data_IF_512678500690
#
_entry.id   IF_512678500690
#
_cell.length_a   1.000
_cell.length_b   1.000
_cell.length_c   1.000
_cell.angle_alpha   90.00
_cell.angle_beta   90.00
_cell.angle_gamma   90.00
#
_symmetry.space_group_name_H-M   'P 1'
#
loop_
_entity.id
_entity.type
_entity.pdbx_description
1 polymer ?
#
# COMPACT_ATOMS: atom_id res chain seq x y z
N UNK A 1 12.64 5.71 3.66
CA UNK A 1 11.32 5.64 3.73
C UNK A 1 10.92 7.06 3.19
N UNK A 2 9.51 6.66 2.31
CA UNK A 2 8.57 8.19 1.97
C UNK A 2 7.76 8.15 2.35
N UNK A 3 7.05 9.40 2.76
CA UNK A 3 5.86 10.06 3.29
C UNK A 3 5.08 11.06 2.56
N UNK A 4 4.18 10.49 2.04
CA UNK A 4 3.43 11.45 0.80
C UNK A 4 2.44 12.63 1.51
N UNK A 5 2.26 12.79 3.00
CA UNK A 5 1.85 13.78 3.59
C UNK A 5 2.68 14.26 4.62
N UNK A 6 2.94 14.94 5.56
CA UNK A 6 3.72 15.22 6.69
C UNK A 6 2.75 16.33 7.78
N UNK A 7 1.87 15.45 8.56
CA UNK A 7 1.58 16.60 9.63
C UNK A 7 1.93 16.41 10.87
N UNK A 8 1.22 17.62 11.30
CA UNK A 8 2.22 18.22 12.56
C UNK A 8 2.18 17.02 13.98
N UNK A 9 1.37 16.14 13.94
CA UNK A 9 1.40 15.09 14.44
C UNK A 9 2.70 13.58 13.79
N UNK A 10 3.13 14.18 13.00
CA UNK A 10 4.12 13.22 12.44
C UNK A 10 5.09 12.88 13.34
N UNK A 11 5.59 11.37 13.49
CA UNK A 11 6.70 10.58 13.95
C UNK A 11 7.76 10.58 12.95
N UNK A 12 7.59 10.20 11.62
CA UNK A 12 8.94 9.44 10.77
C UNK A 12 9.87 10.23 11.11
N UNK A 13 10.55 11.59 11.20
CA UNK A 13 11.18 12.27 11.09
C UNK A 13 11.68 12.05 12.57
N UNK A 14 11.24 12.32 13.70
CA UNK A 14 11.80 11.60 15.04
C UNK A 14 12.14 10.04 15.09
N UNK A 15 11.65 9.17 14.41
CA UNK A 15 12.12 7.63 13.75
C UNK A 15 13.37 7.88 13.39
N UNK A 16 13.08 8.65 12.45
CA UNK A 16 14.28 8.45 11.23
C UNK A 16 15.92 8.61 12.05
N UNK A 17 15.37 9.37 12.95
CA UNK A 17 16.91 10.52 13.60
C UNK A 17 17.10 9.53 14.67
N UNK A 18 16.20 8.60 15.12
CA UNK A 18 16.09 7.71 16.36
C UNK A 18 17.17 6.47 15.89
N UNK A 19 16.59 6.26 14.79
CA UNK A 19 16.68 4.56 14.17
C UNK A 19 17.83 4.69 13.16
N UNK A 20 18.24 5.94 12.66
CA UNK A 20 19.36 6.25 11.24
C UNK A 20 18.90 5.73 9.59
N UNK A 21 17.24 5.57 10.00
CA UNK A 21 17.13 5.15 8.58
C UNK A 21 16.79 6.46 7.63
N UNK A 22 17.29 6.46 6.16
CA UNK A 22 16.90 7.68 5.42
C UNK A 22 15.23 8.49 4.95
N UNK A 23 14.45 9.48 5.22
CA UNK A 23 13.49 9.86 4.58
C UNK A 23 13.91 10.07 3.35
N UNK A 24 13.20 10.26 1.72
CA UNK A 24 13.32 10.62 0.65
C UNK A 24 12.45 11.40 -0.05
N UNK A 25 12.13 12.10 -0.98
CA UNK A 25 11.30 12.93 -0.87
C UNK A 25 10.32 12.44 -2.15
N UNK A 26 10.67 10.86 -2.79
CA UNK A 26 10.14 10.38 -3.76
C UNK A 26 9.82 8.93 -3.39
N UNK A 27 8.76 8.93 -4.13
CA UNK A 27 9.02 7.14 -3.46
C UNK A 27 10.05 6.12 -4.93
N UNK A 28 10.48 6.94 -5.84
CA UNK A 28 11.33 6.26 -6.62
C UNK A 28 12.92 6.34 -5.94
N UNK A 29 12.91 7.55 -5.57
CA UNK A 29 14.36 7.83 -4.17
C UNK A 29 14.35 7.41 -3.31
N UNK A 30 13.15 6.65 -2.43
CA UNK A 30 12.90 5.46 -1.26
C UNK A 30 13.31 4.19 -1.92
N UNK A 31 12.87 3.78 -2.86
CA UNK A 31 13.29 2.49 -3.51
C UNK A 31 14.93 2.59 -4.27
N UNK A 32 15.14 3.02 -4.88
CA UNK A 32 16.47 3.26 -5.25
C UNK A 32 17.19 3.75 -4.19
N UNK A 33 17.00 3.75 -2.89
CA UNK A 33 17.95 4.20 -2.13
C UNK A 33 18.78 6.06 -2.48
N UNK A 34 18.18 6.30 -3.01
CA UNK A 34 18.95 7.50 -3.76
C UNK A 34 19.51 7.88 -5.25
N UNK A 35 19.81 5.78 -5.91
CA UNK A 35 20.45 5.84 -6.73
C UNK A 35 19.45 5.25 -8.20
N UNK A 36 20.08 4.79 -8.97
CA UNK A 36 19.48 4.46 -10.68
C UNK A 36 18.29 3.96 -10.76
N UNK A 37 18.31 2.54 -9.88
CA UNK A 37 17.73 1.37 -9.83
C UNK A 37 17.50 0.99 -8.73
N UNK A 38 16.16 -0.30 -8.07
CA UNK A 38 15.80 -0.71 -7.19
C UNK A 38 16.80 -1.22 -6.48
N UNK A 39 16.79 -1.01 -5.02
CA UNK A 39 17.82 -1.17 -4.26
C UNK A 39 17.49 -1.48 -3.30
N UNK A 40 16.20 -1.73 -2.65
CA UNK A 40 15.27 -2.62 -1.79
C UNK A 40 15.03 -3.73 -2.07
N UNK A 41 14.50 -4.61 -0.45
CA UNK A 41 14.18 -6.15 -1.06
C UNK A 41 13.09 -6.66 -0.68
N UNK A 42 12.68 -5.47 -0.33
CA UNK A 42 10.76 -5.22 -0.05
C UNK A 42 10.39 -4.09 0.11
N UNK A 43 9.06 -3.85 0.00
CA UNK A 43 8.36 -2.80 0.16
C UNK A 43 6.93 -3.44 0.89
N UNK A 44 6.84 -2.16 2.30
CA UNK A 44 5.90 -2.10 3.07
C UNK A 44 5.46 -1.26 2.76
N UNK A 45 4.18 -0.99 1.67
CA UNK A 45 3.18 -0.07 1.40
C UNK A 45 1.78 0.00 2.35
N UNK A 46 1.54 1.55 3.19
CA UNK A 46 0.59 1.87 3.51
C UNK A 46 0.38 3.02 3.47
N UNK A 47 -0.93 3.19 2.76
CA UNK A 47 -1.47 3.86 2.29
C UNK A 47 -2.89 4.32 2.66
N UNK A 48 -2.98 4.70 4.14
CA UNK A 48 -4.08 4.93 4.51
C UNK A 48 -5.02 6.01 5.25
N UNK A 49 -3.88 6.82 5.58
CA UNK A 49 -4.18 8.06 6.18
C UNK A 49 -3.30 9.19 5.28
N UNK A 50 -4.09 9.91 5.86
CA UNK A 50 -3.39 11.26 5.20
C UNK A 50 -4.89 12.71 5.02
N UNK A 51 -4.95 13.41 4.58
CA UNK A 51 -6.10 14.58 3.91
C UNK A 51 -6.15 14.57 2.66
N UNK A 52 -7.53 13.91 2.08
CA UNK A 52 -8.26 13.46 0.65
C UNK A 52 -9.15 13.62 0.57
N UNK A 53 -9.46 13.94 -0.64
CA UNK A 53 -10.82 14.08 -1.04
C UNK A 53 -12.11 13.14 -0.37
N UNK A 54 -13.46 13.23 -0.63
CA UNK A 54 -14.22 12.55 -0.34
C UNK A 54 -15.10 12.29 -1.90
N UNK A 55 -15.31 11.30 -2.18
CA UNK A 55 -16.15 11.19 -3.79
C UNK A 55 -17.99 11.40 -3.15
N UNK A 56 -18.63 11.45 -4.36
CA UNK A 56 -20.12 11.49 -3.76
C UNK A 56 -20.60 10.29 -3.08
N UNK A 57 -19.93 9.64 -3.37
CA UNK A 57 -20.69 7.72 -2.53
C UNK A 57 -20.07 7.73 -0.92
N UNK A 58 -19.02 8.95 -1.18
CA UNK A 58 -18.77 8.98 0.97
C UNK A 58 -17.38 8.39 0.47
N UNK A 59 -16.77 7.87 -0.33
CA UNK A 59 -15.57 7.00 -0.45
C UNK A 59 -14.26 7.71 -0.09
N UNK A 60 -13.66 7.80 1.09
CA UNK A 60 -12.33 8.48 0.86
C UNK A 60 -11.03 7.88 -0.16
N UNK A 61 -11.23 8.75 -0.86
CA UNK A 61 -9.96 8.65 -1.93
C UNK A 61 -8.46 8.95 -1.63
N UNK A 62 -8.12 7.69 -0.90
CA UNK A 62 -6.91 7.69 -0.88
C UNK A 62 -5.90 6.99 -2.16
N UNK A 63 -4.56 7.94 -2.56
CA UNK A 63 -4.50 7.77 -3.27
C UNK A 63 -3.18 6.28 -3.97
N UNK A 64 -3.77 5.16 -3.15
CA UNK A 64 -3.42 3.47 -3.38
C UNK A 64 -2.66 3.37 -4.32
N UNK A 65 -3.48 3.66 -5.37
CA UNK A 65 -3.32 3.09 -7.08
C UNK A 65 -2.36 3.71 -7.34
N UNK A 66 -2.17 5.27 -7.35
CA UNK A 66 -1.72 6.19 -7.83
C UNK A 66 0.05 6.02 -7.75
N UNK A 67 0.16 5.52 -5.94
CA UNK A 67 1.60 5.53 -5.64
C UNK A 67 1.80 4.39 -5.55
N UNK A 68 0.86 3.04 -5.66
CA UNK A 68 1.39 1.92 -6.07
C UNK A 68 1.67 2.00 -7.67
N UNK A 69 1.42 2.71 -8.67
CA UNK A 69 1.80 2.76 -9.48
C UNK A 69 3.67 3.27 -9.83
N UNK A 70 3.01 3.64 -9.14
CA UNK A 70 4.38 4.19 -9.04
C UNK A 70 5.93 3.20 -8.63
N UNK A 71 5.70 2.56 -7.94
CA UNK A 71 6.08 1.24 -7.19
C UNK A 71 6.74 0.09 -8.72
N UNK A 72 5.34 0.12 -9.54
CA UNK A 72 5.21 -0.90 -10.11
C UNK A 72 6.65 -0.41 -11.40
N UNK A 73 6.28 1.51 -12.14
CA UNK A 73 7.65 2.03 -12.91
C UNK A 73 8.96 2.06 -12.44
N UNK A 74 9.02 2.00 -11.13
CA UNK A 74 10.53 1.73 -10.69
C UNK A 74 10.51 -0.05 -10.98
N UNK A 75 9.97 -1.00 -10.54
CA UNK A 75 10.43 -2.37 -10.98
C UNK A 75 10.24 -2.64 -12.41
N UNK A 76 9.51 -1.82 -13.22
CA UNK A 76 9.69 -2.38 -14.85
C UNK A 76 11.14 -1.33 -15.28
N UNK A 77 11.32 -0.17 -15.05
CA UNK A 77 12.70 0.15 -15.29
C UNK A 77 13.42 -0.76 -15.04
N UNK A 78 13.61 -0.87 -13.64
CA UNK A 78 14.73 -1.67 -12.97
C UNK A 78 14.96 -3.23 -13.60
N UNK A 79 14.10 -3.59 -14.61
CA UNK A 79 14.05 -5.25 -14.84
C UNK A 79 14.09 -5.92 -13.67
N UNK A 80 13.71 -5.86 -12.30
CA UNK A 80 13.58 -6.36 -11.13
C UNK A 80 12.26 -5.82 -10.51
N UNK A 81 11.54 -6.88 -9.94
CA UNK A 81 10.68 -6.59 -8.75
C UNK A 81 11.01 -7.34 -7.66
N UNK A 82 10.14 -6.90 -6.13
CA UNK A 82 10.84 -7.34 -4.80
C UNK A 82 9.08 -7.85 -4.38
N UNK A 83 8.94 -8.23 -3.09
CA UNK A 83 8.04 -8.49 -2.17
C UNK A 83 7.63 -7.18 -1.87
N UNK A 84 6.33 -7.49 -1.87
CA UNK A 84 5.13 -6.07 -1.62
C UNK A 84 4.48 -6.68 -0.53
N UNK A 85 4.58 -6.02 0.54
CA UNK A 85 3.20 -5.76 1.74
C UNK A 85 2.49 -4.42 1.54
N UNK A 86 1.35 -4.96 1.15
CA UNK A 86 0.12 -3.79 0.74
C UNK A 86 -0.67 -4.25 2.21
N UNK A 87 -0.41 -3.39 3.23
CA UNK A 87 -2.04 -2.82 4.32
C UNK A 87 -3.30 -2.87 3.22
N UNK A 88 -4.34 -3.20 4.10
CA UNK A 88 -6.10 -2.74 3.79
C UNK A 88 -6.31 -1.55 3.09
N UNK A 89 -6.75 -1.78 2.19
CA UNK A 89 -7.34 -2.25 1.14
C UNK A 89 -6.80 -2.07 -0.50
N UNK A 90 -6.85 -2.93 -1.25
CA UNK A 90 -6.44 -2.27 -2.19
C UNK A 90 -6.50 -0.93 -3.00
N UNK A 91 -8.03 -0.66 -3.30
CA UNK A 91 -8.77 0.47 -3.98
C UNK A 91 -9.82 0.79 -3.51
N UNK A 92 -10.47 1.83 -3.58
CA UNK A 92 -11.93 2.00 -3.45
C UNK A 92 -12.66 1.92 -4.95
N UNK A 93 -11.78 1.38 -6.15
CA UNK A 93 -12.25 1.01 -7.04
C UNK A 93 -11.60 -0.42 -7.88
N UNK A 94 -12.91 -1.55 -8.13
CA UNK A 94 -12.60 -2.78 -8.59
C UNK A 94 -11.54 -2.68 -9.83
N UNK A 95 -11.34 -1.84 -10.74
CA UNK A 95 -10.60 -1.79 -11.95
C UNK A 95 -8.83 -1.83 -11.03
N UNK A 96 -8.89 -0.43 -10.41
CA UNK A 96 -7.75 -0.31 -9.56
C UNK A 96 -7.22 -1.26 -9.12
N UNK A 97 -7.64 -1.74 -7.81
CA UNK A 97 -7.65 -3.09 -7.53
C UNK A 97 -7.28 -4.60 -7.76
N UNK A 98 -8.33 -4.70 -9.23
CA UNK A 98 -7.32 -5.60 -10.03
C UNK A 98 -6.28 -5.88 -10.55
N UNK A 99 -6.30 -4.19 -11.24
CA UNK A 99 -4.49 -3.74 -11.89
C UNK A 99 -3.75 -4.47 -11.04
N UNK A 100 -3.68 -3.52 -9.49
CA UNK A 100 -2.64 -3.77 -8.38
C UNK A 100 -2.42 -4.81 -8.35
N UNK A 101 -3.41 -6.25 -8.53
CA UNK A 101 -3.21 -7.50 -8.29
C UNK A 101 -2.41 -8.02 -9.47
N UNK A 102 -3.11 -7.65 -10.86
CA UNK A 102 -2.42 -8.30 -11.84
C UNK A 102 -1.33 -7.89 -12.04
N UNK A 103 -0.44 -6.88 -11.75
CA UNK A 103 0.43 -6.89 -11.52
C UNK A 103 1.75 -7.04 -10.56
N UNK A 104 1.50 -7.99 -9.79
CA UNK A 104 2.18 -9.08 -9.26
C UNK A 104 2.16 -10.41 -9.88
N UNK A 105 1.69 -10.46 -11.15
CA UNK A 105 1.78 -11.59 -11.85
C UNK A 105 2.71 -11.73 -12.83
N UNK A 106 2.09 -10.28 -13.19
CA UNK A 106 2.45 -9.75 -14.67
C UNK A 106 3.96 -9.92 -14.48
N UNK A 107 4.76 -9.05 -13.11
CA UNK A 107 5.82 -8.89 -12.63
C UNK A 107 6.75 -10.56 -11.76
N UNK A 108 5.85 -11.24 -11.66
CA UNK A 108 6.21 -11.89 -10.89
C UNK A 108 6.85 -11.74 -9.42
N UNK A 109 6.23 -11.35 -8.99
CA UNK A 109 6.80 -10.83 -7.34
C UNK A 109 5.97 -10.91 -6.59
N UNK A 110 6.68 -11.84 -4.75
CA UNK A 110 5.10 -12.14 -3.66
C UNK A 110 4.28 -10.85 -3.57
N UNK A 111 3.33 -11.02 -3.37
CA UNK A 111 2.06 -9.63 -2.87
C UNK A 111 1.39 -10.09 -1.76
N UNK A 112 1.47 -9.83 -0.63
CA UNK A 112 0.89 -9.82 0.86
C UNK A 112 -0.41 -8.50 0.46
N UNK A 113 -1.59 -8.74 0.30
CA UNK A 113 -2.37 -7.48 0.76
C UNK A 113 -4.07 -8.28 1.27
N UNK A 114 -4.45 -7.20 1.81
CA UNK A 114 -5.19 -7.80 2.31
C UNK A 114 -6.37 -7.20 3.27
N UNK A 115 -7.11 -8.03 4.10
CA UNK A 115 -7.61 -6.84 5.72
C UNK A 115 -7.30 -8.53 6.72
N UNK A 116 -7.25 -7.92 7.85
CA UNK A 116 -7.26 -8.87 9.27
C UNK A 116 -9.04 -8.74 9.21
N UNK A 117 -9.59 -8.05 9.05
CA UNK A 117 -11.16 -7.51 9.78
C UNK A 117 -11.69 -9.66 8.99
N UNK A 118 -11.90 -9.97 8.53
CA UNK A 118 -12.59 -10.90 8.22
C UNK A 118 -11.85 -11.94 8.91
N UNK A 119 -10.47 -12.04 9.80
CA UNK A 119 -10.17 -13.06 10.64
C UNK A 119 -10.55 -12.57 12.07
N UNK A 120 -10.77 -11.24 12.49
CA UNK A 120 -10.97 -10.56 13.83
C UNK A 120 -12.37 -11.48 14.44
N UNK A 121 -12.19 -11.02 16.09
CA UNK A 121 -13.50 -11.22 16.50
C UNK A 121 -14.64 -10.40 16.15
N UNK A 122 -15.54 -11.29 15.58
CA UNK A 122 -17.12 -10.78 15.33
C UNK A 122 -18.20 -10.55 16.84
N UNK A 123 -18.67 -9.11 16.64
CA UNK A 123 -19.86 -8.57 18.04
C UNK A 123 -20.79 -8.53 17.49
N UNK A 124 -22.04 -8.63 17.20
CA UNK A 124 -22.07 -10.11 18.29
C UNK A 124 -21.43 -10.81 17.56
N UNK A 125 -21.11 -12.24 18.13
CA UNK A 125 -20.78 -13.63 17.29
C UNK A 125 -21.51 -14.02 16.09
N UNK A 126 -20.96 -14.01 15.13
CA UNK A 126 -22.04 -14.08 14.38
C UNK A 126 -21.31 -15.24 13.28
N UNK A 127 -21.47 -16.86 13.52
CA UNK A 127 -21.57 -17.56 12.24
C UNK A 127 -22.74 -17.87 11.77
N UNK A 128 -22.43 -17.77 9.91
CA UNK A 128 -23.38 -18.49 9.30
C UNK A 128 -23.05 -19.44 8.53
N UNK A 129 -23.94 -20.77 8.49
CA UNK A 129 -23.66 -21.59 7.71
C UNK A 129 -23.57 -21.83 6.09
N UNK A 130 -22.89 -22.16 5.70
CA UNK A 130 -22.29 -22.28 4.39
C UNK A 130 -23.42 -22.47 3.64
N UNK A 131 -23.60 -21.27 2.95
CA UNK A 131 -25.15 -21.57 1.83
C UNK A 131 -25.83 -20.94 2.68
N UNK A 132 -25.78 -20.50 3.54
CA UNK A 132 -27.19 -19.11 3.94
C UNK A 132 -27.37 -18.21 3.28
N UNK A 133 -28.99 -17.79 2.83
CA UNK A 133 -29.15 -16.76 2.10
C UNK A 133 -28.14 -15.36 2.98
N UNK A 134 -28.14 -14.57 1.82
CA UNK A 134 -26.87 -12.89 2.93
C UNK A 134 -28.03 -12.32 1.69
N UNK A 135 -29.59 -11.23 2.46
CA UNK A 135 -30.19 -10.45 2.10
C UNK A 135 -29.30 -9.28 2.28
#
# INVERSE_FOLDING_TARGET
MYTDQVPSNDMSRALASQYGFRIFGTIREALCLGGGTLAVDGVAFIGEHGEYPFNEKGQHLYPRYELYKQIIDVFRESGRAVAVYCDKHFSYDWTKAKWMYDQSHELHFPLMAGSSVPLTWRRPPLELELGSPVD
#
